data_IF_187365958873
#
_entry.id   IF_187365958873
#
_cell.length_a   1.000
_cell.length_b   1.000
_cell.length_c   1.000
_cell.angle_alpha   90.00
_cell.angle_beta   90.00
_cell.angle_gamma   90.00
#
_symmetry.space_group_name_H-M   'P 1'
#
loop_
_entity.id
_entity.type
_entity.pdbx_description
1 polymer ?
#
# COMPACT_ATOMS: atom_id res chain seq x y z
N UNK A 1 11.79 0.17 -7.30
CA UNK A 1 9.97 -0.13 -7.02
C UNK A 1 9.87 0.48 -5.85
N UNK A 2 8.48 0.93 -6.08
CA UNK A 2 7.35 1.43 -5.81
C UNK A 2 6.18 0.53 -5.06
N UNK A 3 5.98 0.48 -3.81
CA UNK A 3 5.22 -0.20 -3.17
C UNK A 3 4.03 1.21 -2.14
N UNK A 4 3.18 1.22 -2.95
CA UNK A 4 1.52 2.24 -2.47
C UNK A 4 0.84 1.30 -0.96
N UNK A 5 0.81 2.10 -0.29
CA UNK A 5 0.16 1.81 1.18
C UNK A 5 -1.36 1.48 0.50
N UNK A 6 -2.30 1.32 1.73
CA UNK A 6 -3.65 0.76 1.55
C UNK A 6 -4.48 1.83 0.99
N UNK A 7 -4.20 2.59 1.56
CA UNK A 7 -4.64 4.36 1.10
C UNK A 7 -4.61 5.03 0.17
N UNK A 8 -3.65 4.66 -0.66
CA UNK A 8 -3.34 5.31 -1.63
C UNK A 8 -4.41 4.64 -2.68
N UNK A 9 -3.96 3.08 -2.82
CA UNK A 9 -4.44 2.23 -3.44
C UNK A 9 -5.82 2.80 -3.53
N UNK A 10 -6.82 2.64 -1.90
CA UNK A 10 -8.31 3.39 -1.98
C UNK A 10 -8.68 4.16 -2.86
N UNK A 11 -7.94 5.24 -2.38
CA UNK A 11 -7.96 6.23 -3.27
C UNK A 11 -8.14 6.75 -4.82
N UNK A 12 -7.36 5.86 -5.10
CA UNK A 12 -7.06 5.68 -6.60
C UNK A 12 -8.20 5.01 -7.13
N UNK A 13 -8.53 3.66 -6.67
CA UNK A 13 -9.54 2.61 -7.35
C UNK A 13 -11.23 3.62 -7.04
N UNK A 14 -11.22 3.63 -5.53
CA UNK A 14 -12.73 4.19 -5.27
C UNK A 14 -13.24 5.81 -5.61
N UNK A 15 -13.94 6.34 -6.59
CA UNK A 15 -14.91 7.45 -6.86
C UNK A 15 -15.03 8.06 -5.76
N UNK A 16 -15.77 7.86 -4.28
CA UNK A 16 -16.31 8.56 -3.54
C UNK A 16 -14.49 9.01 -2.59
N UNK A 17 -13.60 8.82 -2.66
CA UNK A 17 -12.72 8.78 -1.96
C UNK A 17 -12.33 10.46 -2.37
N UNK A 18 -11.93 11.36 -1.25
CA UNK A 18 -11.58 12.58 -1.46
C UNK A 18 -10.17 13.01 -2.03
N UNK A 19 -9.21 12.07 -1.94
CA UNK A 19 -8.27 12.26 -3.32
C UNK A 19 -8.09 11.49 -4.28
N UNK A 20 -9.47 11.10 -4.78
CA UNK A 20 -9.76 10.20 -6.13
C UNK A 20 -8.83 10.51 -7.17
N UNK A 21 -9.01 12.11 -7.80
CA UNK A 21 -8.20 12.46 -8.75
C UNK A 21 -6.69 12.31 -9.21
N UNK A 22 -6.06 13.13 -7.17
CA UNK A 22 -4.61 12.78 -7.42
C UNK A 22 -3.66 11.17 -7.55
N UNK A 23 -4.47 10.41 -6.66
CA UNK A 23 -4.23 9.20 -6.32
C UNK A 23 -4.52 8.09 -7.55
N UNK A 24 -5.37 8.52 -8.26
CA UNK A 24 -5.62 7.56 -9.33
C UNK A 24 -4.72 8.67 -10.44
N UNK A 25 -4.06 9.54 -10.46
CA UNK A 25 -3.56 10.22 -11.80
C UNK A 25 -1.95 9.62 -11.65
N UNK A 26 -1.58 9.63 -10.49
CA UNK A 26 -0.32 8.79 -9.52
C UNK A 26 -0.57 7.44 -10.36
N UNK A 27 -1.23 6.86 -9.98
CA UNK A 27 -1.06 5.14 -10.00
C UNK A 27 -0.89 5.17 -12.03
N UNK A 28 -1.83 5.61 -12.61
CA UNK A 28 -1.72 5.92 -14.07
C UNK A 28 -0.51 6.00 -14.73
N UNK A 29 0.64 7.28 -14.15
CA UNK A 29 1.44 7.27 -13.92
C UNK A 29 2.83 6.38 -14.22
N UNK A 30 2.51 5.83 -12.73
CA UNK A 30 3.28 5.32 -12.12
C UNK A 30 3.21 3.66 -13.23
N UNK A 31 2.31 3.06 -13.67
CA UNK A 31 2.03 2.18 -14.34
C UNK A 31 2.82 2.59 -16.31
N UNK A 32 2.39 3.57 -16.19
CA UNK A 32 2.81 3.82 -17.87
C UNK A 32 4.30 4.50 -17.64
N UNK A 33 4.84 4.69 -16.79
CA UNK A 33 6.43 4.95 -16.73
C UNK A 33 7.86 4.66 -16.60
N UNK A 34 6.81 2.63 -16.27
CA UNK A 34 7.39 1.21 -15.84
C UNK A 34 8.34 1.56 -15.27
N UNK A 35 8.02 2.24 -13.78
CA UNK A 35 8.19 2.10 -12.42
C UNK A 35 7.74 0.54 -12.24
N UNK A 36 8.80 -0.25 -11.79
CA UNK A 36 8.07 -1.07 -11.08
C UNK A 36 6.88 -1.08 -9.68
N UNK A 37 6.17 -1.60 -10.10
CA UNK A 37 4.70 -1.62 -8.70
C UNK A 37 4.48 -2.78 -8.25
N UNK A 38 5.07 -2.66 -7.08
CA UNK A 38 5.19 -3.47 -5.90
C UNK A 38 4.02 -3.96 -5.08
N UNK A 39 2.61 -4.78 -5.64
CA UNK A 39 1.09 -5.22 -4.55
C UNK A 39 1.60 -5.88 -3.44
N UNK A 40 1.86 -5.56 -2.32
CA UNK A 40 2.11 -6.04 -0.48
C UNK A 40 0.81 -6.96 -0.53
N UNK A 41 0.63 -8.34 -0.56
CA UNK A 41 -0.20 -9.10 -0.45
C UNK A 41 -1.12 -8.22 1.01
N UNK A 42 -0.94 -7.80 1.77
CA UNK A 42 -1.13 -7.43 2.78
C UNK A 42 -1.97 -6.01 2.37
N UNK A 43 -1.66 -5.32 2.01
CA UNK A 43 -2.03 -4.35 1.11
C UNK A 43 -3.12 -4.50 0.28
N UNK A 44 -2.77 -5.10 -0.49
CA UNK A 44 -3.51 -5.67 -1.59
C UNK A 44 -5.11 -6.35 -1.21
N UNK A 45 -5.27 -7.45 -0.06
CA UNK A 45 -6.12 -8.13 1.07
C UNK A 45 -6.72 -6.32 1.48
N UNK A 46 -6.08 -5.44 1.96
CA UNK A 46 -6.65 -4.43 2.62
C UNK A 46 -7.40 -3.99 2.20
N UNK A 47 -6.90 -3.44 0.84
CA UNK A 47 -7.62 -2.77 -0.27
C UNK A 47 -9.04 -3.54 -0.41
N UNK A 48 -8.66 -4.52 -0.84
CA UNK A 48 -10.33 -5.57 -1.05
C UNK A 48 -11.20 -5.11 0.33
N UNK A 49 -10.69 -5.45 1.71
CA UNK A 49 -11.64 -5.58 2.73
C UNK A 49 -12.43 -3.99 3.19
N UNK A 50 -11.60 -2.80 3.15
CA UNK A 50 -11.79 -1.47 3.06
C UNK A 50 -13.09 -1.08 1.78
N UNK A 51 -12.76 -1.48 0.37
CA UNK A 51 -13.92 -0.97 -0.58
C UNK A 51 -14.87 -2.04 -0.34
N UNK A 52 -15.25 -2.75 0.57
CA UNK A 52 -16.45 -3.35 0.35
C UNK A 52 -16.75 -2.97 1.71
N UNK A 53 -16.64 -2.43 2.42
CA UNK A 53 -16.98 -2.17 3.83
C UNK A 53 -18.38 -0.83 3.49
N UNK A 54 -19.24 -1.38 4.21
CA UNK A 54 -20.57 -0.38 3.75
C UNK A 54 -20.46 0.92 4.64
N UNK A 55 -19.62 0.60 5.87
CA UNK A 55 -19.16 1.60 7.33
C UNK A 55 -18.74 2.47 6.56
N UNK A 56 -17.68 2.01 5.48
CA UNK A 56 -16.74 3.42 4.70
C UNK A 56 -16.85 4.14 3.95
N UNK A 57 -17.64 3.21 3.20
CA UNK A 57 -18.64 4.10 1.85
C UNK A 57 -20.12 3.81 1.79
N UNK A 58 -20.78 4.64 1.37
CA UNK A 58 -22.54 5.08 0.95
C UNK A 58 -22.55 4.07 0.28
N UNK A 59 -21.43 3.30 -1.36
CA UNK A 59 -21.75 2.73 -2.05
C UNK A 59 -20.74 1.95 -2.45
N UNK A 60 -20.36 1.05 -1.13
CA UNK A 60 -19.17 -0.11 -1.03
C UNK A 60 -19.23 -0.54 -2.50
N UNK A 61 -17.98 -0.99 -3.13
CA UNK A 61 -17.69 -1.95 -4.62
C UNK A 61 -18.47 -3.65 -3.72
N UNK A 62 -18.61 -4.57 -4.81
CA UNK A 62 -19.21 -5.59 -4.62
C UNK A 62 -17.33 -6.44 -3.86
N UNK A 63 -17.39 -7.53 -3.68
CA UNK A 63 -16.04 -8.29 -3.77
C UNK A 63 -15.89 -8.40 -5.08
N UNK A 64 -16.81 -8.86 -5.85
CA UNK A 64 -16.23 -8.89 -7.19
C UNK A 64 -15.19 -8.11 -8.10
N UNK A 65 -15.93 -6.46 -7.78
CA UNK A 65 -15.56 -5.92 -8.34
C UNK A 65 -14.09 -5.01 -7.70
N UNK A 66 -14.06 -5.25 -6.63
CA UNK A 66 -12.99 -4.90 -5.64
C UNK A 66 -11.42 -5.87 -6.03
N UNK A 67 -11.57 -7.06 -6.09
CA UNK A 67 -11.12 -8.41 -6.93
C UNK A 67 -10.63 -7.96 -7.90
N UNK A 68 -11.53 -7.61 -8.96
CA UNK A 68 -11.53 -7.01 -10.32
C UNK A 68 -10.33 -5.90 -10.28
N UNK A 69 -10.52 -5.11 -9.47
CA UNK A 69 -9.73 -3.45 -9.00
C UNK A 69 -8.15 -3.87 -9.40
N UNK A 70 -7.75 -4.63 -8.15
CA UNK A 70 -6.98 -5.11 -8.18
C UNK A 70 -5.90 -6.06 -8.92
N UNK A 71 -6.68 -7.18 -9.74
CA UNK A 71 -6.26 -7.93 -10.85
C UNK A 71 -5.69 -7.05 -12.44
N UNK A 72 -6.73 -5.94 -12.04
CA UNK A 72 -6.04 -4.71 -13.42
C UNK A 72 -4.79 -4.41 -13.00
N UNK A 73 -4.59 -3.91 -11.70
CA UNK A 73 -3.36 -3.48 -11.50
C UNK A 73 -2.06 -4.63 -11.72
N UNK A 74 -2.25 -5.83 -11.20
CA UNK A 74 -1.83 -7.06 -11.41
C UNK A 74 -1.62 -7.46 -13.03
N UNK A 75 -2.17 -7.15 -13.69
CA UNK A 75 -2.11 -7.27 -15.52
C UNK A 75 -1.14 -6.84 -15.83
N UNK A 76 -0.76 -5.12 -15.30
CA UNK A 76 0.20 -4.67 -15.56
C UNK A 76 1.50 -5.26 -15.29
N UNK A 77 2.16 -5.13 -16.91
CA UNK A 77 4.05 -5.19 -17.16
C UNK A 77 4.66 -5.19 -15.36
N UNK A 78 4.20 -3.66 -15.22
CA UNK A 78 4.96 -3.44 -14.47
C UNK A 78 4.88 -3.71 -13.02
N UNK A 79 3.94 -4.11 -12.63
CA UNK A 79 2.91 -4.80 -11.78
C UNK A 79 3.97 -6.25 -10.99
N UNK A 80 4.19 -6.35 -9.63
CA UNK A 80 4.54 -7.70 -9.44
C UNK A 80 3.61 -7.57 -7.72
N UNK A 81 3.31 -9.06 -7.44
CA UNK A 81 2.46 -9.16 -6.08
C UNK A 81 3.85 -9.64 -5.30
N UNK A 82 4.04 -8.90 -4.15
CA UNK A 82 5.16 -9.15 -3.07
C UNK A 82 4.35 -9.90 -2.09
N UNK A 83 5.08 -10.82 -0.97
CA UNK A 83 4.46 -11.39 0.44
C UNK A 83 5.88 -11.27 1.04
N UNK A 84 5.84 -11.46 2.39
CA UNK A 84 6.79 -11.07 3.59
C UNK A 84 7.65 -12.41 3.57
N UNK A 85 9.02 -12.23 3.53
CA UNK A 85 10.29 -12.98 3.55
C UNK A 85 10.53 -13.12 5.02
N UNK A 86 11.94 -14.31 5.40
CA UNK A 86 12.14 -14.13 6.52
C UNK A 86 13.23 -13.08 6.91
N UNK A 87 13.43 -11.93 5.70
CA UNK A 87 14.28 -11.16 6.30
C UNK A 87 13.07 -9.98 6.18
N UNK A 88 11.90 -9.81 5.98
CA UNK A 88 11.03 -8.79 6.32
C UNK A 88 10.30 -9.02 7.70
N UNK A 89 10.56 -10.34 8.14
CA UNK A 89 10.18 -10.33 9.32
C UNK A 89 11.29 -10.30 10.49
N UNK A 90 12.31 -10.45 10.47
CA UNK A 90 13.72 -10.05 10.87
C UNK A 90 13.88 -8.20 11.11
N UNK A 91 13.55 -7.90 10.06
CA UNK A 91 13.36 -6.44 10.28
C UNK A 91 12.02 -6.12 10.62
N UNK A 92 10.91 -6.42 10.75
CA UNK A 92 9.63 -6.34 11.16
C UNK A 92 10.35 -6.42 12.82
N UNK A 93 10.63 -7.34 13.06
CA UNK A 93 11.10 -7.84 14.82
C UNK A 93 11.77 -6.65 15.55
N UNK A 94 12.64 -6.09 14.59
CA UNK A 94 13.54 -5.17 15.21
C UNK A 94 13.13 -3.74 14.91
N UNK A 95 11.92 -3.31 14.41
CA UNK A 95 11.48 -2.16 14.12
C UNK A 95 10.83 -2.27 15.74
N UNK A 96 9.73 -3.41 15.65
CA UNK A 96 8.68 -3.39 16.74
C UNK A 96 9.31 -3.50 18.11
N UNK A 97 10.64 -3.88 18.41
CA UNK A 97 10.99 -3.46 19.48
C UNK A 97 11.87 -2.68 20.11
N UNK A 98 12.31 -1.84 19.02
CA UNK A 98 13.01 -1.18 19.00
C UNK A 98 12.08 0.65 19.19
N UNK A 99 11.25 0.41 18.55
CA UNK A 99 9.62 2.04 18.80
C UNK A 99 8.68 1.31 19.70
N UNK A 100 9.59 -0.07 20.44
CA UNK A 100 8.17 -0.33 21.19
C UNK A 100 6.73 -0.45 20.69
N UNK A 101 6.50 -0.36 19.57
CA UNK A 101 5.07 -0.67 18.74
C UNK A 101 3.87 -1.96 19.26
N UNK A 102 2.95 -1.66 19.48
CA UNK A 102 2.51 -2.45 19.83
C UNK A 102 0.32 -2.32 19.28
N UNK A 103 -0.08 -3.02 19.13
CA UNK A 103 -1.82 -2.86 18.51
C UNK A 103 -2.00 -2.19 16.83
N UNK A 104 -2.49 -0.59 17.06
CA UNK A 104 -2.59 -0.11 15.32
C UNK A 104 -1.12 0.05 14.92
N UNK A 105 0.00 0.30 15.53
CA UNK A 105 1.67 0.18 15.00
C UNK A 105 2.02 -1.08 14.28
N UNK A 106 1.43 -1.84 14.68
CA UNK A 106 1.78 -3.23 14.14
C UNK A 106 1.44 -3.60 12.72
N UNK A 107 0.59 -3.10 11.91
CA UNK A 107 0.04 -3.42 10.67
C UNK A 107 1.11 -2.08 9.90
N UNK A 108 1.31 -1.46 10.44
CA UNK A 108 2.44 -0.30 10.05
C UNK A 108 3.94 -0.46 9.70
N UNK A 109 4.43 -1.28 11.03
CA UNK A 109 5.73 -1.73 10.47
C UNK A 109 5.61 -2.61 10.12
N UNK A 110 4.80 -3.26 9.97
CA UNK A 110 5.09 -5.10 8.63
C UNK A 110 4.86 -4.46 7.68
N UNK A 111 4.15 -3.53 7.00
CA UNK A 111 4.43 -2.75 5.96
C UNK A 111 5.86 -2.16 5.53
N UNK A 112 6.57 -1.54 6.30
CA UNK A 112 7.63 -0.88 6.64
C UNK A 112 8.12 -1.80 6.31
N UNK A 113 8.75 -3.26 7.34
CA UNK A 113 9.73 -3.70 7.06
C UNK A 113 10.03 -4.41 5.55
N UNK A 114 8.54 -4.84 4.93
CA UNK A 114 8.63 -5.38 3.61
C UNK A 114 9.32 -4.45 2.89
N UNK A 115 8.64 -3.03 2.56
CA UNK A 115 9.16 -2.00 1.67
C UNK A 115 10.99 -2.09 1.70
N UNK A 116 11.19 -1.93 3.48
CA UNK A 116 12.88 -2.22 3.44
C UNK A 116 13.41 -3.59 3.41
N UNK A 117 13.02 -4.64 3.25
CA UNK A 117 13.52 -5.63 2.83
C UNK A 117 13.58 -5.90 1.30
N UNK A 118 12.29 -4.99 0.50
CA UNK A 118 12.63 -4.84 -1.23
C UNK A 118 13.45 -3.83 -1.48
N UNK A 119 14.14 -3.34 -0.58
CA UNK A 119 14.96 -1.76 -0.83
C UNK A 119 14.33 -0.64 -1.92
N UNK A 120 12.59 -0.99 -1.42
CA UNK A 120 11.98 -0.46 -2.17
C UNK A 120 11.62 1.00 -1.65
N UNK A 121 10.50 1.79 -2.47
CA UNK A 121 10.04 3.27 -1.78
C UNK A 121 8.67 3.40 -1.64
N UNK A 122 8.28 3.28 -0.10
CA UNK A 122 6.82 3.46 0.32
C UNK A 122 6.25 4.43 -0.54
N UNK A 123 4.74 4.64 -1.19
CA UNK A 123 4.20 5.61 -1.48
C UNK A 123 2.59 5.50 0.05
N UNK A 124 2.41 6.81 0.70
CA UNK A 124 1.94 6.97 1.36
C UNK A 124 1.61 8.69 2.28
N UNK A 125 0.20 8.72 2.01
CA UNK A 125 -0.17 9.82 2.53
C UNK A 125 0.03 9.84 4.17
N UNK A 126 -0.02 9.08 4.59
CA UNK A 126 0.13 8.74 6.26
C UNK A 126 1.27 8.95 6.63
N UNK A 127 1.69 10.32 7.31
CA UNK A 127 2.56 11.05 8.17
C UNK A 127 3.23 9.94 9.06
N UNK A 128 2.51 8.77 9.71
CA UNK A 128 2.74 8.00 10.73
C UNK A 128 3.97 7.40 10.40
N UNK A 129 4.33 7.20 9.07
CA UNK A 129 5.28 6.23 8.44
C UNK A 129 7.22 7.28 8.61
N UNK A 130 6.40 8.66 8.51
CA UNK A 130 7.61 9.17 9.20
C UNK A 130 8.98 8.76 10.37
N UNK A 131 8.10 8.16 11.36
CA UNK A 131 9.32 7.68 12.40
C UNK A 131 9.54 6.21 12.28
N UNK A 132 9.72 5.89 11.34
CA UNK A 132 10.93 5.11 10.22
C UNK A 132 11.73 5.23 9.65
N UNK A 133 13.27 5.22 10.56
CA UNK A 133 14.04 6.34 9.99
C UNK A 133 14.66 5.13 8.88
N UNK A 134 14.78 4.50 9.04
CA UNK A 134 15.50 3.63 7.56
C UNK A 134 14.01 3.29 6.47
N UNK A 135 13.34 3.71 6.80
CA UNK A 135 12.10 3.70 5.46
C UNK A 135 12.23 4.88 4.13
N UNK A 136 12.84 4.48 3.09
CA UNK A 136 12.27 5.56 2.37
C UNK A 136 11.02 5.31 2.03
N UNK A 137 10.46 6.52 2.01
CA UNK A 137 9.24 7.23 2.54
C UNK A 137 8.76 8.71 1.69
N UNK A 138 7.62 8.99 0.57
CA UNK A 138 7.33 9.62 0.06
C UNK A 138 5.48 9.84 -0.28
N UNK A 139 5.28 11.05 -0.53
CA UNK A 139 3.75 11.18 -0.61
C UNK A 139 3.58 10.80 -1.83
N UNK A 140 1.88 10.73 -2.17
CA UNK A 140 1.48 10.55 -3.85
C UNK A 140 1.98 12.19 -4.74
N UNK A 141 2.01 13.16 -3.85
CA UNK A 141 2.50 14.79 -4.35
C UNK A 141 4.01 14.83 -4.72
N UNK A 142 4.49 14.11 -3.88
CA UNK A 142 6.20 14.08 -3.69
C UNK A 142 7.13 14.17 -5.08
#
# INVERSE_FOLDING_TARGET
MIIPDVNVLINALHTESPRHAEARAWLTRTLQDGDRLGLLDVVATGVVRIMTNARVFKKPLSTDQAIGAIETIMRSSSAVLIHGSSLSWEIFSELTRSYHFHAAGIPDAWIAANVIAEEATLVSDDKGFARFGDLDWVTVSS
#
